data_IF_099970144507
#
_entry.id   IF_099970144507
#
_cell.length_a   1.000
_cell.length_b   1.000
_cell.length_c   1.000
_cell.angle_alpha   90.00
_cell.angle_beta   90.00
_cell.angle_gamma   90.00
#
_symmetry.space_group_name_H-M   'P 1'
#
loop_
_entity.id
_entity.type
_entity.pdbx_description
1 polymer ?
#
# COMPACT_ATOMS: atom_id res chain seq x y z
N UNK A 1 -21.86 -2.53 -0.45
CA UNK A 1 -20.16 -3.37 -0.22
C UNK A 1 -20.19 -3.71 1.02
N UNK A 2 -20.01 -5.04 0.56
CA UNK A 2 -19.64 -6.06 1.55
C UNK A 2 -18.67 -6.02 2.62
N UNK A 3 -17.94 -6.88 3.50
CA UNK A 3 -16.68 -6.77 4.34
C UNK A 3 -15.95 -7.51 3.74
N UNK A 4 -15.82 -8.66 2.98
CA UNK A 4 -15.45 -9.73 2.11
C UNK A 4 -14.90 -8.51 1.05
N UNK A 5 -16.07 -7.91 0.14
CA UNK A 5 -15.13 -7.26 -0.75
C UNK A 5 -14.08 -6.29 -0.47
N UNK A 6 -14.21 -5.88 0.75
CA UNK A 6 -13.22 -4.70 1.33
C UNK A 6 -12.12 -5.05 1.94
N UNK A 7 -12.29 -6.25 2.25
CA UNK A 7 -10.88 -6.70 2.49
C UNK A 7 -9.80 -7.14 1.59
N UNK A 8 -10.96 -7.74 0.36
CA UNK A 8 -10.10 -8.17 -0.85
C UNK A 8 -9.64 -7.13 -1.85
N UNK A 9 -10.12 -5.62 -1.66
CA UNK A 9 -9.90 -5.01 -2.54
C UNK A 9 -8.63 -4.37 -1.48
N UNK A 10 -8.89 -3.97 0.10
CA UNK A 10 -7.61 -3.56 0.43
C UNK A 10 -6.15 -4.68 0.05
N UNK A 11 -6.23 -6.19 0.56
CA UNK A 11 -5.27 -6.91 0.31
C UNK A 11 -4.46 -6.80 -1.38
N UNK A 12 -5.83 -6.61 -2.19
CA UNK A 12 -4.93 -6.54 -3.52
C UNK A 12 -4.01 -5.33 -3.55
N UNK A 13 -4.68 -4.34 -3.16
CA UNK A 13 -4.23 -3.09 -3.02
C UNK A 13 -2.82 -3.00 -2.46
N UNK A 14 -2.40 -3.40 -1.48
CA UNK A 14 -1.52 -3.17 -0.99
C UNK A 14 -0.56 -4.13 -1.73
N UNK A 15 -0.73 -5.44 -1.88
CA UNK A 15 -0.08 -6.47 -2.81
C UNK A 15 0.71 -6.12 -4.28
N UNK A 16 -0.58 -5.04 -4.91
CA UNK A 16 0.13 -4.31 -5.91
C UNK A 16 0.88 -3.44 -6.15
N UNK A 17 1.23 -2.66 -4.59
CA UNK A 17 2.23 -1.23 -4.93
C UNK A 17 3.79 -2.54 -4.52
N UNK A 18 3.71 -3.76 -4.27
CA UNK A 18 4.91 -4.59 -4.34
C UNK A 18 5.05 -5.20 -5.79
N UNK A 19 6.18 -4.69 -6.73
CA UNK A 19 6.88 -5.06 -8.47
C UNK A 19 7.58 -5.78 -8.48
N UNK A 20 8.00 -6.39 -9.28
CA UNK A 20 9.16 -7.11 -9.34
C UNK A 20 9.91 -6.30 -10.14
N UNK A 21 11.35 -6.13 -9.91
CA UNK A 21 12.16 -4.86 -10.42
C UNK A 21 12.41 -5.77 -12.00
N UNK A 22 12.77 -4.53 -12.72
CA UNK A 22 13.02 -5.41 -13.89
C UNK A 22 14.10 -4.03 -14.95
N UNK A 23 15.28 -5.01 -15.20
CA UNK A 23 16.00 -4.12 -16.26
C UNK A 23 15.38 -3.26 -17.39
N UNK A 24 15.92 -2.52 -18.19
CA UNK A 24 15.59 -1.84 -19.28
C UNK A 24 15.07 -2.65 -20.45
N UNK A 25 15.63 -4.47 -20.52
CA UNK A 25 14.90 -5.39 -21.51
C UNK A 25 13.77 -5.71 -20.99
N UNK A 26 13.37 -5.68 -19.65
CA UNK A 26 11.81 -6.12 -19.23
C UNK A 26 12.43 -7.50 -18.88
N UNK A 27 13.76 -8.11 -18.62
CA UNK A 27 13.92 -8.73 -17.61
C UNK A 27 13.66 -8.85 -15.87
N UNK A 28 13.31 -9.65 -15.55
CA UNK A 28 13.13 -10.01 -13.61
C UNK A 28 14.70 -9.76 -13.27
N UNK A 29 14.95 -8.97 -12.44
CA UNK A 29 15.80 -8.40 -12.09
C UNK A 29 16.38 -9.55 -10.70
N UNK A 30 17.65 -10.25 -10.60
CA UNK A 30 17.72 -11.32 -9.90
C UNK A 30 18.66 -10.79 -8.55
N UNK A 31 19.05 -10.97 -7.29
CA UNK A 31 19.73 -10.80 -6.44
C UNK A 31 21.15 -11.70 -6.23
N UNK A 32 21.85 -11.19 -6.00
CA UNK A 32 23.02 -12.62 -5.50
C UNK A 32 22.92 -13.58 -4.90
N UNK A 33 21.43 -13.89 -4.17
CA UNK A 33 20.89 -15.53 -4.03
C UNK A 33 20.12 -15.86 -4.61
N UNK A 34 20.08 -15.52 -5.72
CA UNK A 34 18.67 -16.07 -6.57
C UNK A 34 17.30 -15.53 -6.62
N UNK A 35 17.31 -14.64 -5.44
CA UNK A 35 16.14 -14.04 -5.09
C UNK A 35 15.45 -13.04 -6.10
N UNK A 36 14.25 -12.79 -6.38
CA UNK A 36 13.71 -12.15 -7.24
C UNK A 36 13.72 -10.60 -6.46
N UNK A 37 14.16 -9.18 -7.32
CA UNK A 37 14.29 -7.92 -6.65
C UNK A 37 12.64 -7.72 -7.13
N UNK A 38 12.15 -7.20 -5.42
CA UNK A 38 10.96 -6.26 -5.80
C UNK A 38 11.20 -4.69 -4.99
N UNK A 39 10.18 -3.83 -6.16
CA UNK A 39 10.15 -2.38 -5.62
C UNK A 39 9.09 -2.25 -5.15
N UNK A 40 8.64 -1.79 -3.75
CA UNK A 40 7.66 -1.22 -3.26
C UNK A 40 6.78 0.06 -3.99
N UNK A 41 6.22 0.09 -4.22
CA UNK A 41 5.01 1.86 -4.44
C UNK A 41 4.57 1.99 -3.66
N UNK A 42 5.16 3.46 -2.99
CA UNK A 42 4.33 4.19 -2.29
C UNK A 42 2.39 4.21 -2.07
N UNK A 43 2.43 3.66 -0.55
CA UNK A 43 1.02 3.59 -0.96
C UNK A 43 0.37 5.03 -0.09
N UNK A 44 -0.67 5.13 -0.53
CA UNK A 44 -1.59 6.57 -0.86
C UNK A 44 -3.06 6.42 0.14
N UNK A 45 -3.43 7.15 0.98
CA UNK A 45 -5.15 7.44 1.08
C UNK A 45 -5.35 7.28 0.06
N UNK A 46 -5.46 8.33 -0.98
CA UNK A 46 -6.09 8.28 -2.62
C UNK A 46 -6.26 6.73 -3.22
N UNK A 47 -5.32 6.77 -3.26
CA UNK A 47 -5.08 5.27 -4.17
C UNK A 47 -5.52 3.86 -3.48
N UNK A 48 -5.93 3.91 -1.87
CA UNK A 48 -6.66 3.31 -1.33
C UNK A 48 -8.42 3.32 -1.82
N UNK A 49 -8.57 4.70 -1.44
CA UNK A 49 -9.95 5.07 -2.11
C UNK A 49 -10.16 4.69 -3.22
N UNK A 50 -9.44 4.95 -4.77
CA UNK A 50 -9.71 4.23 -6.25
C UNK A 50 -9.48 2.48 -5.80
N UNK A 51 -8.88 2.16 -5.08
CA UNK A 51 -8.67 0.68 -5.27
C UNK A 51 -10.09 0.16 -4.84
N UNK A 52 -10.87 0.71 -3.63
CA UNK A 52 -12.22 0.81 -3.28
C UNK A 52 -13.68 0.84 -4.01
N UNK A 53 -12.76 1.78 -5.26
CA UNK A 53 -13.90 1.69 -6.14
C UNK A 53 -14.57 3.30 -5.91
N UNK A 54 -14.22 4.35 -5.04
CA UNK A 54 -14.70 5.30 -4.30
C UNK A 54 -13.53 6.61 -5.55
N UNK A 55 -14.41 7.90 -5.54
CA UNK A 55 -13.91 8.90 -6.58
C UNK A 55 -12.87 9.82 -5.94
N UNK A 56 -12.69 9.83 -4.78
CA UNK A 56 -12.31 10.78 -3.71
C UNK A 56 -11.87 9.97 -2.63
N UNK A 57 -10.85 10.35 -1.89
CA UNK A 57 -10.53 9.92 -0.40
C UNK A 57 -11.42 10.36 0.67
N UNK A 58 -12.25 11.48 0.36
CA UNK A 58 -13.19 12.31 1.46
C UNK A 58 -14.02 10.62 1.75
N UNK A 59 -14.52 9.89 0.64
CA UNK A 59 -15.72 8.92 0.85
C UNK A 59 -14.96 8.18 1.92
N UNK A 60 -13.96 7.63 1.62
CA UNK A 60 -13.42 7.23 3.45
C UNK A 60 -13.88 7.47 4.53
N UNK A 61 -13.78 8.27 4.55
CA UNK A 61 -14.30 8.72 5.99
C UNK A 61 -15.70 9.16 6.23
N UNK A 62 -16.64 9.05 4.86
CA UNK A 62 -18.04 8.99 5.04
C UNK A 62 -18.80 7.67 5.08
N UNK A 63 -17.80 6.36 5.10
CA UNK A 63 -18.32 5.12 5.47
C UNK A 63 -19.22 5.37 6.33
N UNK A 64 -20.41 5.33 6.70
CA UNK A 64 -21.31 4.70 7.96
C UNK A 64 -21.65 3.57 7.97
N UNK A 65 -21.06 2.02 7.35
CA UNK A 65 -20.87 0.87 8.33
C UNK A 65 -19.64 0.38 9.00
N UNK A 66 -20.13 0.78 10.40
CA UNK A 66 -19.03 0.53 11.50
C UNK A 66 -17.84 -0.92 11.30
N UNK A 67 -18.44 -1.48 10.66
CA UNK A 67 -17.28 -2.96 10.41
C UNK A 67 -16.60 -2.29 9.59
N UNK A 68 -17.03 -1.65 8.26
CA UNK A 68 -16.24 -1.54 7.19
C UNK A 68 -15.43 -0.45 7.19
N UNK A 69 -15.81 0.61 8.32
CA UNK A 69 -14.76 1.48 8.75
C UNK A 69 -13.53 1.37 9.23
N UNK A 70 -13.87 0.17 10.08
CA UNK A 70 -12.87 -0.69 11.09
C UNK A 70 -11.90 -0.71 10.33
N UNK A 71 -12.12 -1.86 9.24
CA UNK A 71 -11.06 -2.28 8.18
C UNK A 71 -10.33 -1.08 7.09
N UNK A 72 -11.34 -0.24 7.06
CA UNK A 72 -10.92 0.84 6.39
C UNK A 72 -9.61 1.92 7.25
N UNK A 73 -10.22 2.27 8.23
CA UNK A 73 -9.10 2.64 9.23
C UNK A 73 -7.77 1.92 9.71
N UNK A 74 -7.89 0.78 10.00
CA UNK A 74 -6.52 -0.07 10.00
C UNK A 74 -5.94 -0.13 8.68
N UNK A 75 -6.59 0.15 7.71
CA UNK A 75 -5.59 0.17 6.45
C UNK A 75 -5.00 1.81 6.12
N UNK A 76 -5.61 2.63 7.24
CA UNK A 76 -5.06 3.95 7.02
C UNK A 76 -4.30 4.19 7.55
N UNK A 77 -3.87 3.44 8.84
CA UNK A 77 -3.44 3.20 9.91
C UNK A 77 -1.84 2.48 9.24
N UNK A 78 -1.99 1.50 8.46
CA UNK A 78 -1.06 0.68 7.92
C UNK A 78 0.06 1.69 6.65
N UNK A 79 -0.90 2.43 6.24
CA UNK A 79 -0.17 3.19 5.43
C UNK A 79 0.15 4.56 5.90
N UNK A 80 -0.11 4.91 7.24
CA UNK A 80 0.53 5.93 7.99
C UNK A 80 2.34 5.69 8.35
N UNK A 81 2.02 4.17 9.16
CA UNK A 81 2.76 3.25 9.42
C UNK A 81 4.39 3.16 8.82
N UNK A 82 3.78 3.03 7.54
CA UNK A 82 5.00 2.57 5.72
C UNK A 82 5.56 4.13 6.11
N UNK A 83 4.80 4.89 5.76
CA UNK A 83 5.10 6.63 5.64
C UNK A 83 6.17 6.91 6.70
N UNK A 84 5.99 6.80 8.30
CA UNK A 84 6.57 7.14 8.95
C UNK A 84 8.03 6.41 9.23
N UNK A 85 8.10 4.54 8.95
CA UNK A 85 9.16 3.86 8.70
C UNK A 85 10.21 4.34 7.71
N UNK A 86 9.44 5.04 6.62
CA UNK A 86 10.43 5.20 5.18
C UNK A 86 11.32 7.27 5.95
N UNK A 87 10.29 7.59 6.71
CA UNK A 87 11.11 9.03 7.05
C UNK A 87 11.94 8.49 8.24
N UNK A 88 11.94 7.31 9.19
CA UNK A 88 12.86 7.14 10.20
C UNK A 88 14.10 6.48 9.71
N UNK A 89 13.98 5.75 8.64
CA UNK A 89 15.04 5.04 7.55
C UNK A 89 15.86 6.00 7.00
N UNK A 90 15.24 7.36 6.57
CA UNK A 90 15.76 8.37 5.72
C UNK A 90 16.74 9.08 7.13
N UNK A 91 16.21 9.34 7.80
CA UNK A 91 16.50 10.12 9.12
C UNK A 91 17.62 9.31 9.95
N UNK A 92 17.59 7.39 9.85
CA UNK A 92 19.20 7.36 10.73
C UNK A 92 20.03 7.57 9.64
N UNK A 93 19.65 7.17 8.21
CA UNK A 93 20.52 7.42 7.44
C UNK A 93 21.26 8.57 6.98
N UNK A 94 21.03 9.50 7.41
CA UNK A 94 21.20 10.89 7.25
C UNK A 94 22.14 11.39 8.72
N UNK A 95 21.54 10.56 10.12
CA UNK A 95 22.36 11.01 10.96
C UNK A 95 23.53 10.00 11.34
N UNK A 96 23.91 9.41 9.97
CA UNK A 96 25.08 8.60 10.32
C UNK A 96 26.14 9.48 9.82
#
# INVERSE_FOLDING_TARGET
>A
MTEEFVTKRICAYFDSRKIERRNQEGEVMIGKGGEVLYEEKPCTVTGLALALGFSRREELFAIKNKKIKALVDRALSRIEENAEEKLFSKDTFHGA
#
